data_IF_844536275011
#
_entry.id   IF_844536275011
#
_cell.length_a   1.000
_cell.length_b   1.000
_cell.length_c   1.000
_cell.angle_alpha   90.00
_cell.angle_beta   90.00
_cell.angle_gamma   90.00
#
_symmetry.space_group_name_H-M   'P 1'
#
loop_
_entity.id
_entity.type
_entity.pdbx_description
1 polymer ?
#
# COMPACT_ATOMS: atom_id res chain seq x y z
N UNK A 1 -56.42 27.41 -39.81
CA UNK A 1 -55.60 26.00 -39.47
C UNK A 1 -55.22 25.98 -38.05
N UNK A 2 -55.55 25.40 -37.32
CA UNK A 2 -55.19 25.77 -36.31
C UNK A 2 -53.86 24.53 -35.68
N UNK A 3 -53.14 25.02 -35.02
CA UNK A 3 -52.00 24.22 -34.43
C UNK A 3 -52.17 23.34 -32.95
N UNK A 4 -52.44 22.17 -33.55
CA UNK A 4 -51.94 21.04 -31.95
C UNK A 4 -50.56 20.76 -31.14
N UNK A 5 -50.48 21.20 -29.74
CA UNK A 5 -49.26 20.91 -29.63
C UNK A 5 -49.64 19.61 -29.51
N UNK A 6 -47.92 18.70 -29.59
CA UNK A 6 -47.54 17.80 -29.98
C UNK A 6 -47.36 17.22 -28.08
N UNK A 7 -48.24 16.27 -27.66
CA UNK A 7 -47.81 16.04 -25.88
C UNK A 7 -46.58 14.70 -26.16
N UNK A 8 -45.38 15.45 -25.40
CA UNK A 8 -44.22 14.36 -25.35
C UNK A 8 -44.52 13.89 -23.52
N UNK A 9 -44.65 12.26 -23.27
CA UNK A 9 -44.38 12.04 -21.83
C UNK A 9 -43.18 12.04 -21.07
N UNK A 10 -43.19 13.03 -20.05
CA UNK A 10 -41.72 12.82 -19.13
C UNK A 10 -40.61 12.02 -19.09
N UNK A 11 -40.98 10.75 -19.08
CA UNK A 11 -40.75 9.50 -18.83
C UNK A 11 -39.40 8.74 -19.92
N UNK A 12 -39.79 9.11 -21.22
CA UNK A 12 -39.19 9.06 -22.14
C UNK A 12 -38.51 10.39 -23.42
N UNK A 13 -38.06 10.79 -22.18
CA UNK A 13 -37.09 12.06 -22.87
C UNK A 13 -35.77 11.58 -22.67
N UNK A 14 -34.97 10.61 -23.45
CA UNK A 14 -33.82 10.22 -23.45
C UNK A 14 -33.15 11.25 -24.33
N UNK A 15 -32.47 11.97 -23.67
CA UNK A 15 -31.06 13.31 -24.18
C UNK A 15 -30.25 12.14 -24.47
N UNK A 16 -29.69 12.07 -26.04
CA UNK A 16 -29.15 11.20 -26.72
C UNK A 16 -27.84 12.05 -26.52
N UNK A 17 -26.78 12.00 -25.53
CA UNK A 17 -25.68 12.65 -26.02
C UNK A 17 -24.79 12.32 -26.58
N UNK A 18 -24.89 13.42 -27.38
CA UNK A 18 -23.86 13.27 -28.94
C UNK A 18 -22.23 12.75 -28.30
N UNK A 19 -21.59 11.76 -28.62
CA UNK A 19 -19.71 11.92 -28.43
C UNK A 19 -19.22 12.93 -29.57
N UNK A 20 -18.98 13.76 -29.22
CA UNK A 20 -18.04 14.26 -29.91
C UNK A 20 -16.78 13.65 -30.13
N UNK A 21 -16.21 13.27 -31.37
CA UNK A 21 -14.73 12.56 -31.41
C UNK A 21 -13.99 14.20 -31.52
N UNK A 22 -12.99 14.73 -30.00
CA UNK A 22 -11.70 15.25 -30.70
C UNK A 22 -10.32 14.70 -30.35
N UNK A 23 -9.76 15.02 -31.09
CA UNK A 23 -8.36 14.64 -31.46
C UNK A 23 -7.28 15.36 -31.23
N UNK A 24 -6.58 15.28 -30.43
CA UNK A 24 -4.76 15.01 -30.02
C UNK A 24 -4.75 17.45 -29.75
N UNK A 25 -4.65 17.19 -28.15
CA UNK A 25 -3.97 17.95 -27.90
C UNK A 25 -3.53 17.86 -26.79
N UNK A 26 -2.08 18.05 -26.81
CA UNK A 26 -0.96 17.40 -25.14
C UNK A 26 -0.99 18.81 -24.37
N UNK A 27 -0.47 18.77 -23.06
CA UNK A 27 -0.12 20.07 -22.30
C UNK A 27 -1.24 20.72 -21.39
N UNK A 28 -1.30 20.20 -20.04
CA UNK A 28 -1.24 21.28 -19.05
C UNK A 28 -2.14 21.71 -18.67
N UNK A 29 -3.50 21.74 -17.72
CA UNK A 29 -3.94 21.92 -16.54
C UNK A 29 -3.93 21.05 -15.37
N UNK A 30 -3.60 21.51 -13.99
CA UNK A 30 -3.86 21.00 -12.96
C UNK A 30 -5.21 21.71 -12.80
N UNK A 31 -6.52 20.92 -13.36
CA UNK A 31 -7.90 21.20 -12.21
C UNK A 31 -8.15 19.84 -11.50
N UNK A 32 -8.09 20.65 -10.22
CA UNK A 32 -8.14 19.63 -9.00
C UNK A 32 -10.10 19.11 -9.18
N UNK A 33 -9.93 18.10 -9.67
CA UNK A 33 -11.42 17.12 -10.32
C UNK A 33 -12.05 17.03 -8.93
N UNK A 34 -12.54 17.79 -7.99
CA UNK A 34 -13.33 17.37 -6.61
C UNK A 34 -14.23 16.47 -7.06
N UNK A 35 -14.26 15.29 -6.23
CA UNK A 35 -14.94 13.87 -5.89
C UNK A 35 -16.46 14.54 -5.89
N UNK A 36 -16.96 13.85 -6.77
CA UNK A 36 -18.64 13.52 -6.83
C UNK A 36 -18.81 13.40 -5.53
N UNK A 37 -19.43 14.57 -5.31
CA UNK A 37 -20.23 14.08 -3.78
C UNK A 37 -21.81 13.18 -3.92
N UNK A 38 -21.11 11.83 -3.62
CA UNK A 38 -22.52 10.94 -4.01
C UNK A 38 -23.80 11.32 -2.56
N UNK A 39 -24.95 11.35 -3.11
CA UNK A 39 -26.15 11.71 -2.21
C UNK A 39 -25.99 11.21 -0.86
N UNK A 40 -26.19 11.60 -0.25
CA UNK A 40 -26.30 10.95 1.24
C UNK A 40 -27.61 10.51 1.51
N UNK A 41 -27.33 9.29 1.48
CA UNK A 41 -28.44 8.11 1.81
C UNK A 41 -28.43 8.58 3.29
N UNK A 42 -30.02 9.59 3.44
CA UNK A 42 -29.68 9.55 4.76
C UNK A 42 -31.06 9.04 5.93
N UNK A 43 -31.82 7.84 4.72
CA UNK A 43 -32.34 6.80 5.59
C UNK A 43 -31.17 5.39 5.78
N UNK A 44 -31.08 5.50 7.32
CA UNK A 44 -30.26 4.26 7.52
C UNK A 44 -30.83 3.00 7.41
N UNK A 45 -30.20 2.24 6.86
CA UNK A 45 -30.13 0.90 6.24
C UNK A 45 -31.47 0.32 7.38
N UNK A 46 -32.74 -0.36 6.64
CA UNK A 46 -33.05 -0.67 8.18
C UNK A 46 -32.96 -2.45 8.11
N UNK A 47 -32.40 -2.61 9.58
CA UNK A 47 -31.96 -3.79 9.68
C UNK A 47 -32.65 -4.78 10.78
N UNK A 48 -34.10 -5.03 10.64
CA UNK A 48 -34.99 -6.14 11.47
C UNK A 48 -34.95 -6.76 12.54
N UNK A 49 -33.83 -7.33 12.24
CA UNK A 49 -33.16 -8.30 13.42
C UNK A 49 -31.95 -7.38 14.56
N UNK A 50 -31.37 -6.07 14.23
CA UNK A 50 -30.85 -5.38 15.14
C UNK A 50 -30.94 -4.05 15.83
N UNK A 51 -32.59 -3.69 15.04
CA UNK A 51 -33.03 -2.53 15.51
C UNK A 51 -34.26 -3.02 16.86
N UNK A 52 -34.38 -4.34 17.38
CA UNK A 52 -34.92 -4.97 18.23
C UNK A 52 -35.29 -4.75 19.77
N UNK A 53 -34.31 -3.72 20.43
CA UNK A 53 -34.53 -2.80 21.24
C UNK A 53 -35.75 -2.69 22.08
N UNK A 54 -36.72 -2.19 21.14
CA UNK A 54 -37.99 -1.61 21.01
C UNK A 54 -38.79 -2.85 22.37
N UNK A 55 -38.51 -4.19 21.48
CA UNK A 55 -39.73 -5.17 22.31
C UNK A 55 -39.60 -6.04 22.67
N UNK A 56 -38.43 -5.62 23.90
CA UNK A 56 -38.31 -6.31 25.47
C UNK A 56 -38.67 -5.72 26.33
N UNK A 57 -40.14 -4.73 26.36
CA UNK A 57 -40.55 -4.42 27.33
C UNK A 57 -42.07 -4.61 27.25
N UNK A 58 -42.72 -5.56 26.45
CA UNK A 58 -44.06 -6.17 26.38
C UNK A 58 -44.25 -7.48 26.58
N UNK A 59 -43.38 -8.64 27.14
CA UNK A 59 -43.60 -9.62 27.58
C UNK A 59 -43.16 -9.88 29.20
N UNK A 60 -44.33 -9.73 30.14
CA UNK A 60 -44.22 -10.14 31.33
C UNK A 60 -45.52 -10.70 31.15
N UNK A 61 -45.63 -12.26 30.83
CA UNK A 61 -46.51 -13.27 31.37
C UNK A 61 -45.80 -14.59 30.85
N UNK A 62 -45.76 -15.65 32.17
CA UNK A 62 -45.22 -16.74 32.33
C UNK A 62 -46.18 -17.46 31.98
N UNK A 63 -45.89 -18.57 31.03
CA UNK A 63 -46.47 -20.10 30.67
C UNK A 63 -45.38 -20.86 29.65
N UNK A 64 -44.50 -21.69 30.61
CA UNK A 64 -44.21 -23.47 29.91
C UNK A 64 -43.01 -23.42 28.85
N UNK A 65 -41.84 -24.53 29.65
CA UNK A 65 -40.75 -24.46 29.17
C UNK A 65 -40.74 -25.51 27.65
N UNK A 66 -40.39 -25.01 26.52
CA UNK A 66 -40.11 -25.86 25.54
C UNK A 66 -38.68 -26.77 25.86
N UNK A 67 -38.66 -28.49 25.83
CA UNK A 67 -38.27 -29.17 26.19
C UNK A 67 -37.19 -29.11 24.67
N UNK A 68 -35.56 -29.22 25.62
CA UNK A 68 -34.61 -29.82 24.61
C UNK A 68 -34.66 -30.56 23.79
N UNK A 69 -34.64 -31.02 22.99
CA UNK A 69 -33.80 -32.36 22.66
C UNK A 69 -32.18 -32.63 22.59
N UNK A 70 -31.82 -32.81 23.67
CA UNK A 70 -30.28 -33.71 23.89
C UNK A 70 -29.81 -34.72 22.33
N UNK A 71 -29.41 -34.56 21.42
CA UNK A 71 -28.96 -35.02 20.31
C UNK A 71 -27.48 -34.88 20.13
N UNK A 72 -26.33 -36.02 20.43
CA UNK A 72 -25.51 -36.42 19.75
C UNK A 72 -24.53 -35.65 19.22
N UNK A 73 -23.24 -34.99 19.04
CA UNK A 73 -22.49 -34.26 18.28
C UNK A 73 -22.28 -34.99 17.05
N UNK A 74 -22.81 -33.96 15.86
CA UNK A 74 -22.64 -34.31 14.42
C UNK A 74 -20.96 -33.53 14.38
N UNK A 75 -19.98 -34.80 13.72
CA UNK A 75 -19.08 -32.84 13.14
C UNK A 75 -19.45 -32.41 12.43
N UNK A 76 -19.14 -31.12 13.04
CA UNK A 76 -18.92 -29.95 12.67
C UNK A 76 -18.70 -29.94 11.19
N UNK A 77 -19.83 -29.99 10.13
CA UNK A 77 -19.61 -30.07 8.69
C UNK A 77 -18.86 -28.28 8.57
N UNK A 78 -17.81 -28.51 8.55
CA UNK A 78 -16.84 -27.60 7.97
C UNK A 78 -17.69 -26.98 6.40
N UNK A 79 -18.02 -25.66 6.45
CA UNK A 79 -19.07 -24.79 5.56
C UNK A 79 -18.41 -24.55 4.85
N UNK A 80 -18.40 -25.13 3.76
CA UNK A 80 -17.28 -24.11 2.36
C UNK A 80 -18.03 -24.10 1.53
N UNK A 81 -18.62 -22.08 1.91
CA UNK A 81 -19.56 -21.66 1.03
C UNK A 81 -19.40 -21.96 -0.52
N UNK A 82 -17.95 -22.62 -1.15
CA UNK A 82 -18.73 -23.15 -2.70
C UNK A 82 -18.90 -24.15 -2.88
N UNK A 83 -19.48 -25.62 -2.22
CA UNK A 83 -19.75 -26.59 -1.99
C UNK A 83 -21.50 -26.61 -2.92
N UNK A 84 -22.40 -25.59 -2.53
CA UNK A 84 -23.49 -25.69 -2.76
C UNK A 84 -23.71 -24.97 -4.35
N UNK A 85 -22.08 -24.35 -4.74
CA UNK A 85 -22.58 -24.72 -6.41
C UNK A 85 -22.41 -25.73 -7.65
N UNK A 86 -22.07 -26.75 -7.01
CA UNK A 86 -21.91 -27.53 -8.26
C UNK A 86 -23.13 -28.54 -8.10
N UNK A 87 -24.01 -28.33 -7.59
CA UNK A 87 -25.48 -28.57 -8.17
C UNK A 87 -26.31 -27.73 -9.05
N UNK A 88 -25.56 -26.85 -9.76
CA UNK A 88 -26.15 -26.12 -10.40
C UNK A 88 -25.89 -26.99 -12.05
N UNK A 89 -27.04 -27.01 -12.55
CA UNK A 89 -26.54 -27.58 -13.79
C UNK A 89 -26.30 -26.27 -14.98
N UNK A 90 -25.02 -26.97 -15.40
CA UNK A 90 -24.30 -26.01 -16.44
C UNK A 90 -25.11 -25.45 -17.11
N UNK A 91 -25.61 -23.72 -17.39
CA UNK A 91 -26.50 -23.57 -18.88
C UNK A 91 -26.04 -23.53 -20.00
N UNK A 92 -27.08 -24.49 -20.22
CA UNK A 92 -26.42 -24.55 -21.82
C UNK A 92 -26.57 -23.31 -22.02
N UNK A 93 -25.17 -23.66 -23.10
CA UNK A 93 -24.88 -21.97 -23.77
C UNK A 93 -24.88 -22.23 -25.43
N UNK A 94 -25.28 -21.24 -26.42
CA UNK A 94 -24.68 -21.76 -27.54
C UNK A 94 -23.30 -21.59 -27.55
N UNK A 95 -22.48 -22.29 -29.13
CA UNK A 95 -21.18 -22.23 -29.31
C UNK A 95 -20.79 -20.83 -29.30
N UNK A 96 -21.42 -20.00 -30.28
CA UNK A 96 -21.05 -18.63 -30.02
C UNK A 96 -20.62 -18.23 -28.66
N UNK A 97 -21.81 -18.41 -27.68
CA UNK A 97 -21.43 -17.58 -26.61
C UNK A 97 -20.45 -18.21 -25.83
N UNK A 98 -20.15 -20.05 -25.90
CA UNK A 98 -19.09 -20.31 -25.36
C UNK A 98 -17.73 -19.92 -25.35
N UNK A 99 -17.50 -19.60 -27.09
CA UNK A 99 -16.44 -19.01 -27.89
C UNK A 99 -15.79 -17.43 -26.91
N UNK A 100 -17.07 -16.96 -26.73
CA UNK A 100 -16.75 -15.33 -26.32
C UNK A 100 -16.23 -15.39 -24.83
N UNK A 101 -16.63 -16.05 -24.07
CA UNK A 101 -16.00 -16.55 -22.95
C UNK A 101 -14.98 -17.30 -22.91
N UNK A 102 -14.72 -17.88 -23.56
CA UNK A 102 -13.18 -18.97 -23.58
C UNK A 102 -12.28 -17.58 -23.81
N UNK A 103 -12.42 -16.84 -24.72
CA UNK A 103 -11.69 -15.63 -25.22
C UNK A 103 -11.64 -14.71 -24.25
N UNK A 104 -12.98 -13.81 -23.36
CA UNK A 104 -13.10 -13.43 -22.34
C UNK A 104 -11.79 -14.08 -21.03
N UNK A 105 -11.88 -15.06 -20.39
CA UNK A 105 -11.47 -16.39 -19.47
C UNK A 105 -9.78 -16.12 -20.00
N UNK A 106 -9.49 -16.61 -21.17
CA UNK A 106 -7.94 -16.13 -21.52
C UNK A 106 -7.31 -14.91 -21.79
N UNK A 107 -8.19 -13.58 -21.96
CA UNK A 107 -7.77 -12.12 -21.75
C UNK A 107 -7.72 -12.11 -20.36
N UNK A 108 -8.54 -12.45 -19.18
CA UNK A 108 -8.48 -11.69 -17.95
C UNK A 108 -7.40 -12.66 -17.57
N UNK A 109 -6.77 -14.22 -18.29
CA UNK A 109 -5.84 -15.02 -17.54
C UNK A 109 -4.94 -14.04 -17.57
N UNK A 110 -4.10 -13.68 -18.94
CA UNK A 110 -3.34 -12.82 -19.72
C UNK A 110 -2.98 -11.49 -19.04
N UNK A 111 -4.06 -10.88 -18.88
CA UNK A 111 -3.95 -9.92 -18.08
C UNK A 111 -3.73 -9.66 -16.89
N UNK A 112 -4.13 -10.59 -16.04
CA UNK A 112 -3.22 -11.29 -14.36
C UNK A 112 -2.05 -11.50 -15.17
N UNK A 113 -1.92 -12.52 -15.50
CA UNK A 113 -0.26 -12.86 -15.38
C UNK A 113 0.81 -11.36 -16.04
N UNK A 114 0.14 -10.74 -16.97
CA UNK A 114 0.93 -9.24 -17.23
C UNK A 114 0.62 -8.49 -15.99
N UNK A 115 -0.14 -8.43 -15.16
CA UNK A 115 0.09 -7.72 -14.30
C UNK A 115 1.12 -7.76 -12.73
N UNK A 116 1.13 -9.83 -12.74
CA UNK A 116 1.87 -10.13 -12.08
C UNK A 116 3.23 -10.00 -12.14
N UNK A 117 3.52 -9.96 -13.46
CA UNK A 117 4.90 -10.04 -13.95
C UNK A 117 5.72 -8.48 -13.76
N UNK A 118 4.67 -7.23 -14.49
CA UNK A 118 4.92 -5.99 -13.80
C UNK A 118 5.09 -5.44 -12.33
N UNK A 119 4.44 -6.07 -11.52
CA UNK A 119 4.75 -6.19 -10.20
C UNK A 119 5.71 -6.70 -9.16
N UNK A 120 6.33 -7.67 -10.13
CA UNK A 120 7.41 -8.51 -10.06
C UNK A 120 8.58 -7.80 -10.48
N UNK A 121 8.62 -7.07 -11.23
CA UNK A 121 9.92 -6.46 -12.08
C UNK A 121 10.07 -5.40 -11.16
N UNK A 122 8.74 -4.64 -11.10
CA UNK A 122 8.95 -3.33 -10.20
C UNK A 122 9.51 -3.67 -8.15
N UNK A 123 8.98 -4.73 -7.90
CA UNK A 123 9.68 -5.56 -6.79
C UNK A 123 10.98 -5.27 -6.95
N UNK A 124 11.61 -6.05 -7.95
CA UNK A 124 13.19 -6.08 -8.24
C UNK A 124 13.91 -4.94 -8.37
N UNK A 125 13.16 -3.91 -9.11
CA UNK A 125 13.81 -2.76 -9.32
C UNK A 125 14.01 -2.21 -7.55
N UNK A 126 12.72 -1.92 -7.04
CA UNK A 126 12.91 -1.56 -5.89
C UNK A 126 14.33 -2.16 -4.76
N UNK A 127 14.33 -3.74 -4.72
CA UNK A 127 15.31 -4.17 -4.08
C UNK A 127 16.91 -3.97 -4.73
N UNK A 128 17.22 -3.63 -6.14
CA UNK A 128 18.04 -3.21 -6.28
C UNK A 128 18.59 -1.92 -5.85
N UNK A 129 17.39 -0.88 -6.07
CA UNK A 129 18.12 0.45 -5.31
C UNK A 129 18.13 0.40 -4.03
N UNK A 130 17.27 -0.08 -3.13
CA UNK A 130 17.55 -0.10 -1.99
C UNK A 130 18.84 -1.23 -1.51
N UNK A 131 19.41 -2.10 -2.12
CA UNK A 131 20.85 -2.32 -2.09
C UNK A 131 21.85 -1.56 -2.30
N UNK A 132 21.65 -0.74 -3.51
CA UNK A 132 22.54 0.34 -3.82
C UNK A 132 22.77 1.24 -2.85
N UNK A 133 21.28 1.77 -3.01
CA UNK A 133 21.05 2.99 -1.60
C UNK A 133 22.14 2.83 -0.38
N UNK A 134 21.42 1.37 0.10
CA UNK A 134 22.12 1.22 1.45
C UNK A 134 24.04 1.22 1.14
N UNK A 135 24.50 0.53 0.54
CA UNK A 135 26.14 0.71 -0.50
C UNK A 135 26.34 2.19 -0.07
N UNK A 136 25.62 2.76 -0.74
CA UNK A 136 26.30 4.54 -0.70
C UNK A 136 26.47 4.97 0.56
N UNK A 137 25.08 4.90 0.95
CA UNK A 137 25.48 5.59 2.34
C UNK A 137 26.68 5.10 3.62
N UNK A 138 26.90 3.34 3.26
CA UNK A 138 28.16 2.79 3.67
C UNK A 138 29.25 3.50 3.33
N UNK A 139 29.43 3.75 2.38
CA UNK A 139 30.39 4.37 1.53
C UNK A 139 30.90 5.48 1.68
N UNK A 140 29.48 6.34 2.08
CA UNK A 140 29.62 7.62 2.57
C UNK A 140 30.00 8.07 4.00
N UNK A 141 29.50 7.05 4.74
CA UNK A 141 30.04 6.95 6.13
C UNK A 141 31.38 6.60 6.39
N UNK A 142 31.81 5.75 5.57
CA UNK A 142 33.49 5.41 5.47
C UNK A 142 34.25 6.57 5.51
N UNK A 143 34.19 6.93 4.13
CA UNK A 143 34.54 8.55 3.40
C UNK A 143 34.95 9.35 4.74
N UNK A 144 33.21 10.13 4.74
CA UNK A 144 33.34 10.75 6.83
C UNK A 144 34.23 10.21 7.78
N UNK A 145 34.41 8.85 7.96
CA UNK A 145 35.20 8.61 9.23
C UNK A 145 36.62 8.87 8.61
N UNK A 146 36.87 8.21 7.48
CA UNK A 146 38.60 8.73 6.99
C UNK A 146 38.86 9.78 6.87
N UNK A 147 38.43 11.11 6.51
CA UNK A 147 38.04 12.32 6.55
C UNK A 147 38.50 12.47 7.53
N UNK A 148 37.87 12.37 8.65
CA UNK A 148 37.82 12.90 9.70
C UNK A 148 39.36 12.12 10.44
N UNK A 149 39.86 11.31 10.33
CA UNK A 149 41.12 10.77 11.08
C UNK A 149 42.20 11.74 10.28
N UNK A 150 42.42 11.83 9.09
CA UNK A 150 43.29 12.72 8.21
C UNK A 150 43.16 13.86 8.85
N UNK A 151 42.27 14.81 8.92
CA UNK A 151 42.22 15.87 9.69
C UNK A 151 42.64 15.98 11.02
N UNK A 152 42.37 14.76 11.77
CA UNK A 152 43.27 14.81 13.12
C UNK A 152 44.59 14.22 13.02
N UNK A 153 44.88 13.41 11.83
CA UNK A 153 46.29 13.41 11.78
C UNK A 153 46.70 14.72 11.59
N UNK A 154 46.52 15.54 10.74
CA UNK A 154 47.19 16.75 9.67
C UNK A 154 47.45 17.61 10.97
N UNK A 155 46.15 17.84 12.07
CA UNK A 155 46.51 19.06 13.40
C UNK A 155 47.50 18.13 14.03
N UNK A 156 47.51 17.17 14.33
CA UNK A 156 48.34 16.29 15.18
C UNK A 156 50.27 16.35 14.85
N UNK A 157 50.35 16.33 13.12
CA UNK A 157 51.79 16.83 12.51
C UNK A 157 51.84 17.77 12.83
N UNK A 158 50.86 18.68 12.83
CA UNK A 158 50.96 20.29 12.53
C UNK A 158 51.94 20.90 13.66
N UNK A 159 51.03 20.11 15.10
CA UNK A 159 51.41 20.37 16.13
C UNK A 159 52.55 19.70 16.74
N UNK A 160 53.43 18.70 16.37
CA UNK A 160 54.80 17.87 16.72
C UNK A 160 55.50 18.39 15.87
N UNK A 161 55.42 19.16 14.38
CA UNK A 161 56.43 19.64 13.97
C UNK A 161 55.82 21.02 13.41
N UNK A 162 55.97 21.79 13.95
CA UNK A 162 55.69 23.26 13.86
C UNK A 162 56.28 23.35 12.49
N UNK A 163 55.46 24.71 12.00
CA UNK A 163 56.44 25.41 10.91
C UNK A 163 57.37 27.06 11.66
N UNK A 164 58.56 26.83 11.06
CA UNK A 164 59.45 28.08 11.88
C UNK A 164 58.34 29.12 12.41
N UNK A 165 58.30 29.62 13.47
CA UNK A 165 57.50 30.80 13.79
C UNK A 165 56.44 30.49 15.11
N UNK A 166 55.94 29.10 14.78
CA UNK A 166 54.63 28.77 15.73
C UNK A 166 54.61 27.93 16.58
N UNK A 167 55.51 28.13 18.28
CA UNK A 167 55.43 27.23 19.03
C UNK A 167 53.86 27.09 19.84
N UNK A 168 53.05 25.82 19.75
CA UNK A 168 52.36 25.73 20.30
C UNK A 168 52.42 25.48 22.14
N UNK A 169 51.49 25.96 22.67
CA UNK A 169 51.73 25.99 24.40
C UNK A 169 52.02 24.80 24.73
N UNK A 170 53.08 24.98 25.39
CA UNK A 170 53.60 23.38 26.37
C UNK A 170 52.96 22.24 26.61
N UNK A 171 51.53 22.99 27.35
CA UNK A 171 50.50 22.21 28.13
C UNK A 171 49.53 21.49 26.85
N UNK A 172 49.15 21.93 25.48
CA UNK A 172 48.68 21.31 24.50
C UNK A 172 49.80 20.20 23.76
N UNK A 173 51.06 20.61 23.65
CA UNK A 173 52.52 19.34 23.26
C UNK A 173 51.96 18.15 24.25
N UNK A 174 51.95 18.47 25.05
CA UNK A 174 51.89 17.17 26.45
C UNK A 174 50.99 16.11 26.53
N UNK A 175 49.75 16.97 26.24
CA UNK A 175 48.42 16.47 26.08
C UNK A 175 48.36 15.50 24.59
N UNK A 176 48.78 16.33 23.63
CA UNK A 176 48.96 15.51 22.19
C UNK A 176 49.91 14.52 22.42
N UNK A 177 51.21 14.22 22.96
CA UNK A 177 51.86 13.72 23.45
C UNK A 177 51.35 11.92 24.06
N UNK A 178 50.78 12.36 24.71
CA UNK A 178 49.45 11.22 25.92
C UNK A 178 48.40 10.99 24.95
N UNK A 179 48.30 11.84 24.42
CA UNK A 179 46.89 11.06 23.05
C UNK A 179 47.53 10.23 22.42
N UNK A 180 49.06 10.42 21.55
CA UNK A 180 49.46 9.64 20.91
C UNK A 180 49.62 8.64 21.53
N UNK A 181 50.53 8.33 22.63
CA UNK A 181 51.05 6.98 23.43
C UNK A 181 49.23 6.12 23.57
N UNK A 182 48.69 7.13 23.33
CA UNK A 182 47.27 6.53 24.12
C UNK A 182 46.63 5.45 22.94
N UNK A 183 46.70 5.93 21.74
CA UNK A 183 46.51 5.57 20.33
C UNK A 183 47.25 4.42 19.92
N UNK A 184 48.75 4.01 20.22
CA UNK A 184 49.56 3.49 20.08
C UNK A 184 48.82 2.13 21.11
N UNK A 185 48.68 2.12 22.22
CA UNK A 185 48.26 1.67 23.51
C UNK A 185 46.96 0.60 22.53
N UNK A 186 46.20 0.97 22.12
CA UNK A 186 44.67 0.54 21.74
C UNK A 186 45.21 -0.05 20.05
N UNK A 187 46.01 0.18 19.54
CA UNK A 187 46.22 -0.46 18.37
C UNK A 187 47.41 -1.75 18.55
N UNK A 188 48.52 -1.37 19.67
CA UNK A 188 49.01 -2.85 19.59
C UNK A 188 48.46 -4.04 20.81
N UNK A 189 47.71 -3.41 21.77
CA UNK A 189 47.26 -3.99 23.12
C UNK A 189 45.52 -5.10 22.83
N UNK A 190 45.59 -5.03 21.80
CA UNK A 190 44.83 -5.39 20.92
C UNK A 190 44.60 -7.16 20.85
N UNK A 191 46.39 -7.56 20.94
CA UNK A 191 46.78 -8.33 19.90
C UNK A 191 46.96 -9.62 20.93
N UNK A 192 46.70 -9.61 22.41
CA UNK A 192 46.58 -11.13 22.97
C UNK A 192 45.24 -11.84 23.54
#
# INVERSE_FOLDING_TARGET
MENTPSYTHKKFAVSKRKRDFDQDKENFTHQLEQPITKRRQTQGFFRPWLDNEQNQQQEATPSAPVQKPSGQGSPVSQYHANMVRRSQTQRQRSPKEQMRRDRNTLACLLSRWAKQAQEEQVGRQYEQYRSHHAAMLEQQIRLSLYYRQILQQAVFQRAITPAPGHVLPQQQQQFLQQMALSQQMLIFGGQH
#
